data_IF_852661023873
#
_entry.id   IF_852661023873
#
_cell.length_a   1.000
_cell.length_b   1.000
_cell.length_c   1.000
_cell.angle_alpha   90.00
_cell.angle_beta   90.00
_cell.angle_gamma   90.00
#
_symmetry.space_group_name_H-M   'P 1'
#
loop_
_entity.id
_entity.type
_entity.pdbx_description
1 polymer ?
#
# COMPACT_ATOMS: atom_id res chain seq x y z
N UNK A 1 2.65 -8.72 10.75
CA UNK A 1 1.10 -9.09 10.76
C UNK A 1 0.45 -9.44 11.99
N UNK A 2 -0.78 -8.63 11.75
CA UNK A 2 -1.28 -8.48 13.19
C UNK A 2 -2.27 -10.02 13.07
N UNK A 3 -1.98 -10.63 14.27
CA UNK A 3 -3.25 -12.13 14.27
C UNK A 3 -4.38 -12.09 14.71
N UNK A 4 -5.25 -12.18 13.84
CA UNK A 4 -6.54 -11.88 13.93
C UNK A 4 -7.20 -13.27 14.72
N UNK A 5 -7.21 -13.16 15.89
CA UNK A 5 -7.75 -14.73 16.58
C UNK A 5 -9.12 -14.93 16.54
N UNK A 6 -9.50 -14.09 17.09
CA UNK A 6 -11.49 -13.60 17.31
C UNK A 6 -11.87 -13.71 15.95
N UNK A 7 -11.26 -12.98 14.59
CA UNK A 7 -11.66 -13.27 13.79
C UNK A 7 -11.57 -14.89 12.74
N UNK A 8 -10.35 -15.42 12.82
CA UNK A 8 -9.74 -16.21 11.97
C UNK A 8 -8.81 -15.59 10.57
N UNK A 9 -9.16 -14.22 10.42
CA UNK A 9 -8.69 -14.00 8.99
C UNK A 9 -8.37 -12.40 9.26
N UNK A 10 -7.76 -11.63 8.39
CA UNK A 10 -7.35 -10.30 8.24
C UNK A 10 -7.78 -9.80 7.51
N UNK A 11 -9.15 -8.96 7.64
CA UNK A 11 -10.22 -8.21 6.72
C UNK A 11 -9.58 -7.53 6.37
N UNK A 12 -8.12 -6.17 6.57
CA UNK A 12 -7.51 -5.18 6.24
C UNK A 12 -6.48 -5.35 6.03
N UNK A 13 -5.55 -6.09 5.54
CA UNK A 13 -4.44 -6.28 4.93
C UNK A 13 -3.71 -5.42 4.40
N UNK A 14 -2.28 -5.88 4.70
CA UNK A 14 -1.19 -4.10 4.45
C UNK A 14 -1.01 -3.16 5.23
N UNK A 15 0.28 -2.34 4.88
CA UNK A 15 1.03 -1.59 6.09
C UNK A 15 0.87 -0.08 5.77
N UNK A 16 0.30 0.65 6.57
CA UNK A 16 -0.46 2.38 6.85
C UNK A 16 0.53 2.82 6.43
N UNK A 17 2.01 2.71 7.08
CA UNK A 17 3.11 3.61 7.39
C UNK A 17 3.92 3.09 6.23
N UNK A 18 3.73 1.67 5.55
CA UNK A 18 4.47 1.45 4.03
C UNK A 18 3.91 2.58 2.58
N UNK A 19 2.50 2.67 2.85
CA UNK A 19 2.13 3.00 1.80
C UNK A 19 2.36 4.79 1.91
N UNK A 20 2.20 5.40 3.68
CA UNK A 20 2.62 6.88 4.13
C UNK A 20 4.02 7.03 3.17
N UNK A 21 4.70 6.32 4.06
CA UNK A 21 6.33 6.21 3.18
C UNK A 21 6.61 6.03 1.67
N UNK A 22 5.94 5.20 0.99
CA UNK A 22 5.62 5.33 -0.45
C UNK A 22 5.28 6.92 -1.31
N UNK A 23 3.99 7.34 -0.29
CA UNK A 23 3.51 8.33 -1.05
C UNK A 23 5.00 9.66 -0.33
N UNK A 24 5.28 9.84 0.39
CA UNK A 24 6.52 10.52 0.74
C UNK A 24 7.53 10.48 -0.32
N UNK A 25 8.49 9.54 -0.56
CA UNK A 25 8.84 9.42 -2.02
C UNK A 25 8.34 10.07 -3.50
N UNK A 26 6.88 9.92 -3.39
CA UNK A 26 6.41 10.82 -4.74
C UNK A 26 6.66 12.48 -4.60
N UNK A 27 7.27 12.58 -3.60
CA UNK A 27 7.59 14.28 -3.55
C UNK A 27 9.23 14.71 -3.58
N UNK A 28 9.41 14.75 -4.75
CA UNK A 28 10.78 15.06 -4.72
C UNK A 28 10.86 16.38 -5.83
N UNK A 29 12.12 17.21 -5.44
CA UNK A 29 12.41 18.63 -6.22
C UNK A 29 13.24 18.39 -7.13
N UNK A 30 13.01 18.29 -8.56
CA UNK A 30 13.88 18.40 -9.75
C UNK A 30 14.80 19.72 -9.71
N UNK A 31 15.92 19.90 -9.80
CA UNK A 31 16.95 20.90 -10.20
C UNK A 31 16.67 20.85 -11.92
N UNK A 32 16.64 21.56 -12.66
CA UNK A 32 16.25 21.77 -13.97
C UNK A 32 17.69 22.03 -13.85
N UNK A 33 19.02 21.50 -14.89
CA UNK A 33 20.48 22.87 -15.12
C UNK A 33 19.95 23.70 -16.55
N UNK A 34 19.88 24.85 -16.18
CA UNK A 34 20.26 26.23 -17.31
C UNK A 34 21.40 25.95 -18.19
N UNK A 35 21.05 26.80 -19.30
CA UNK A 35 22.58 26.66 -20.16
C UNK A 35 23.45 28.13 -19.83
N UNK A 36 24.67 27.55 -19.34
CA UNK A 36 26.01 28.33 -18.86
C UNK A 36 25.81 29.70 -19.26
N UNK A 37 25.78 30.96 -18.79
CA UNK A 37 25.96 32.25 -18.85
C UNK A 37 27.07 32.54 -20.15
N UNK A 38 27.18 32.95 -20.95
CA UNK A 38 28.04 33.30 -22.20
C UNK A 38 27.97 32.48 -23.54
N UNK A 39 27.14 31.30 -23.44
CA UNK A 39 27.31 30.43 -24.25
C UNK A 39 25.95 30.48 -24.92
N UNK A 40 26.47 30.91 -26.61
CA UNK A 40 25.68 31.37 -27.08
C UNK A 40 25.69 30.87 -28.60
N UNK A 41 25.18 30.69 -30.16
CA UNK A 41 25.13 30.22 -31.02
C UNK A 41 23.96 29.10 -31.36
N UNK A 42 24.12 28.17 -32.22
CA UNK A 42 23.39 27.40 -33.00
C UNK A 42 23.20 26.00 -31.80
N UNK A 43 24.82 25.78 -31.19
CA UNK A 43 24.51 24.76 -30.23
C UNK A 43 23.64 24.92 -28.34
N UNK A 44 24.04 26.39 -28.55
CA UNK A 44 23.41 26.57 -27.29
C UNK A 44 21.71 27.02 -27.53
N UNK A 45 21.53 27.45 -29.18
CA UNK A 45 19.78 27.39 -29.20
C UNK A 45 19.19 25.79 -29.23
N UNK A 46 20.10 24.69 -29.72
CA UNK A 46 20.10 23.49 -29.65
C UNK A 46 19.52 22.33 -28.53
N UNK A 47 20.59 23.35 -27.52
CA UNK A 47 20.98 22.69 -26.48
C UNK A 47 18.99 23.33 -25.72
N UNK A 48 19.08 24.68 -25.76
CA UNK A 48 17.85 25.25 -25.45
C UNK A 48 16.39 24.34 -25.63
N UNK A 49 16.27 24.23 -27.06
CA UNK A 49 15.02 23.74 -27.40
C UNK A 49 14.73 22.32 -26.68
N UNK A 50 16.27 21.32 -26.84
CA UNK A 50 16.14 20.10 -25.95
C UNK A 50 16.09 20.22 -24.28
N UNK A 51 16.56 21.56 -23.70
CA UNK A 51 16.18 21.47 -22.46
C UNK A 51 14.45 22.07 -22.15
N UNK A 52 13.92 22.60 -22.71
CA UNK A 52 12.67 23.00 -23.00
C UNK A 52 11.55 21.87 -23.19
N UNK A 53 12.19 21.07 -23.69
CA UNK A 53 11.42 19.83 -24.15
C UNK A 53 11.20 18.97 -22.52
N UNK A 54 12.70 18.89 -21.99
CA UNK A 54 12.77 17.94 -20.92
C UNK A 54 12.19 18.97 -19.72
N UNK A 55 11.77 20.12 -19.89
CA UNK A 55 11.12 20.88 -18.71
C UNK A 55 9.79 20.27 -18.77
N UNK A 56 9.31 20.21 -19.94
CA UNK A 56 8.12 20.06 -19.87
C UNK A 56 7.56 19.06 -19.54
N UNK A 57 8.58 17.66 -20.08
CA UNK A 57 8.16 16.30 -19.60
C UNK A 57 8.40 16.12 -17.97
N UNK A 58 9.46 16.16 -17.51
CA UNK A 58 9.81 16.54 -15.79
C UNK A 58 8.75 17.34 -15.40
N UNK A 59 7.55 18.36 -15.66
CA UNK A 59 6.99 19.10 -15.22
C UNK A 59 5.54 18.17 -15.53
N UNK A 60 5.68 17.41 -16.45
CA UNK A 60 4.73 16.48 -16.70
C UNK A 60 4.24 15.03 -15.37
N UNK A 61 5.69 14.76 -14.93
CA UNK A 61 6.55 13.41 -14.19
C UNK A 61 6.26 13.99 -13.22
N UNK A 62 6.70 15.35 -12.51
CA UNK A 62 6.19 15.74 -11.26
C UNK A 62 4.59 16.11 -10.77
N UNK A 63 3.93 16.24 -11.73
CA UNK A 63 2.44 16.04 -11.89
C UNK A 63 1.89 14.60 -11.53
N UNK A 64 2.14 13.97 -12.31
CA UNK A 64 1.83 12.35 -11.99
C UNK A 64 2.13 11.81 -10.94
N UNK A 65 3.89 12.60 -10.56
CA UNK A 65 3.97 12.14 -8.94
C UNK A 65 3.48 12.30 -8.07
N UNK A 66 3.24 13.96 -8.02
CA UNK A 66 2.29 14.72 -7.13
C UNK A 66 0.67 14.01 -6.56
N UNK A 67 0.24 13.60 -7.93
CA UNK A 67 -0.83 12.84 -7.95
C UNK A 67 -0.94 11.50 -7.16
N UNK A 68 0.05 10.47 -7.73
CA UNK A 68 0.11 9.51 -7.00
C UNK A 68 0.66 9.93 -5.50
N UNK A 69 1.25 10.59 -5.07
CA UNK A 69 1.36 10.88 -3.90
C UNK A 69 -0.19 11.41 -3.13
N UNK A 70 -0.89 12.32 -3.43
CA UNK A 70 -2.16 12.56 -3.21
C UNK A 70 -2.94 11.02 -3.02
N UNK A 71 -3.37 10.17 -3.77
CA UNK A 71 -3.72 9.49 -4.06
C UNK A 71 -3.53 7.56 -3.14
N UNK A 72 -1.90 7.91 -2.76
CA UNK A 72 -1.54 6.98 -1.69
C UNK A 72 -1.06 7.84 -0.48
N UNK A 73 -1.63 8.80 0.02
CA UNK A 73 -1.75 9.46 1.26
C UNK A 73 -3.44 9.18 1.59
N UNK A 74 -4.27 9.56 0.56
CA UNK A 74 -5.93 9.35 0.63
C UNK A 74 -5.66 7.75 1.20
N UNK A 75 -5.23 6.59 0.41
CA UNK A 75 -5.18 5.24 1.04
C UNK A 75 -4.39 4.84 1.87
N UNK A 76 -3.76 5.53 2.28
CA UNK A 76 -3.16 4.96 4.09
C UNK A 76 -3.67 5.59 4.71
N UNK A 77 -4.38 6.53 4.63
CA UNK A 77 -5.29 7.13 5.50
C UNK A 77 -6.59 6.29 6.35
N UNK A 78 -7.20 5.87 5.06
CA UNK A 78 -8.15 4.80 4.64
C UNK A 78 -8.05 3.15 5.26
N UNK A 79 -6.82 2.57 4.67
CA UNK A 79 -5.80 1.65 5.08
C UNK A 79 -6.16 1.19 6.64
N UNK A 80 -5.56 2.13 7.36
CA UNK A 80 -5.51 3.09 8.90
C UNK A 80 -6.56 2.71 9.50
N UNK A 81 -7.67 3.06 9.09
CA UNK A 81 -8.99 3.52 9.56
C UNK A 81 -10.06 2.02 9.70
N UNK A 82 -9.41 1.29 8.44
CA UNK A 82 -9.79 -0.46 8.27
C UNK A 82 -9.42 -0.82 9.34
N UNK A 83 -7.87 -0.98 9.47
CA UNK A 83 -7.16 -1.69 10.33
C UNK A 83 -7.62 -1.64 11.68
N UNK A 84 -7.65 -0.28 12.16
CA UNK A 84 -8.22 0.07 13.70
C UNK A 84 -9.46 -0.36 13.74
N UNK A 85 -10.25 -0.87 12.46
CA UNK A 85 -11.81 -1.33 12.75
C UNK A 85 -11.59 -2.46 12.83
N UNK A 86 -11.01 -3.15 12.05
CA UNK A 86 -10.71 -4.66 12.39
C UNK A 86 -10.03 -5.41 13.89
N UNK A 87 -9.02 -4.35 14.46
CA UNK A 87 -8.40 -4.41 15.76
C UNK A 87 -9.60 -4.49 16.80
N UNK A 88 -10.86 -3.75 16.07
CA UNK A 88 -12.13 -3.69 17.29
C UNK A 88 -12.80 -4.89 17.02
N UNK A 89 -13.42 -5.14 15.66
CA UNK A 89 -14.11 -6.44 15.24
C UNK A 89 -13.12 -7.96 16.18
N UNK A 90 -12.38 -7.82 16.30
CA UNK A 90 -11.15 -8.89 16.96
C UNK A 90 -11.66 -9.25 17.61
N UNK A 91 -11.50 -8.00 18.51
CA UNK A 91 -11.67 -7.47 20.26
C UNK A 91 -12.97 -8.11 20.88
N UNK A 92 -14.14 -7.78 19.79
CA UNK A 92 -15.54 -8.20 20.22
C UNK A 92 -15.43 -9.23 20.16
N UNK A 93 -14.89 -10.18 19.17
CA UNK A 93 -15.25 -11.33 18.53
C UNK A 93 -14.27 -12.63 19.72
N UNK A 94 -13.15 -11.86 19.77
CA UNK A 94 -12.69 -12.99 21.53
C UNK A 94 -13.31 -12.90 22.39
N UNK A 95 -14.30 -11.86 23.03
CA UNK A 95 -14.45 -11.32 24.36
C UNK A 95 -16.01 -12.64 24.01
N UNK A 96 -17.29 -12.31 22.43
CA UNK A 96 -18.62 -12.96 22.26
C UNK A 96 -17.89 -14.52 22.21
N UNK A 97 -16.41 -15.46 22.14
CA UNK A 97 -16.47 -16.73 22.20
C UNK A 97 -16.10 -16.48 23.66
N UNK A 98 -15.84 -16.38 24.19
CA UNK A 98 -14.70 -16.46 25.48
C UNK A 98 -16.75 -17.12 25.95
N UNK A 99 -17.57 -15.45 26.35
CA UNK A 99 -18.73 -15.73 26.78
C UNK A 99 -19.44 -16.81 26.11
N UNK A 100 -19.40 -17.19 24.81
CA UNK A 100 -20.16 -18.52 24.64
C UNK A 100 -19.74 -19.83 24.67
N UNK A 101 -18.52 -19.70 25.36
CA UNK A 101 -17.96 -20.56 26.30
C UNK A 101 -18.55 -21.31 27.45
N UNK A 102 -18.56 -19.92 27.80
CA UNK A 102 -18.71 -19.90 29.44
C UNK A 102 -20.63 -20.14 29.83
N UNK A 103 -21.35 -20.15 28.69
CA UNK A 103 -22.54 -20.08 27.89
C UNK A 103 -22.81 -21.57 28.06
N UNK A 104 -21.96 -22.32 27.43
CA UNK A 104 -21.86 -23.34 26.68
C UNK A 104 -21.70 -24.16 28.22
N UNK A 105 -20.96 -24.09 28.94
CA UNK A 105 -20.59 -24.85 30.23
C UNK A 105 -21.79 -24.85 30.83
N UNK A 106 -22.38 -23.45 31.25
CA UNK A 106 -23.80 -23.12 32.12
C UNK A 106 -24.85 -23.76 31.30
N UNK A 107 -25.33 -23.88 30.16
CA UNK A 107 -26.17 -24.65 29.45
C UNK A 107 -26.06 -26.34 30.00
N UNK A 108 -24.96 -26.79 29.77
CA UNK A 108 -24.67 -27.82 29.88
C UNK A 108 -24.58 -28.58 31.62
N UNK A 109 -24.55 -27.93 32.53
CA UNK A 109 -24.46 -27.51 33.76
C UNK A 109 -26.03 -27.62 34.34
N UNK A 110 -26.83 -26.87 34.13
CA UNK A 110 -27.90 -26.42 34.10
C UNK A 110 -29.15 -28.02 33.61
N UNK A 111 -28.44 -28.41 31.85
CA UNK A 111 -29.22 -29.26 31.47
C UNK A 111 -28.84 -30.66 32.29
N UNK A 112 -27.72 -30.74 33.07
CA UNK A 112 -27.78 -32.14 33.39
C UNK A 112 -28.40 -32.05 35.17
N UNK A 113 -28.49 -30.72 35.71
CA UNK A 113 -29.54 -30.81 36.46
C UNK A 113 -30.87 -31.03 36.11
N UNK A 114 -31.32 -30.58 35.57
CA UNK A 114 -32.66 -30.35 34.73
C UNK A 114 -33.09 -31.93 34.80
N UNK A 115 -32.41 -32.72 34.37
CA UNK A 115 -32.49 -34.54 34.17
C UNK A 115 -32.93 -35.20 35.41
N UNK A 116 -32.58 -34.60 36.63
CA UNK A 116 -32.68 -34.72 37.91
C UNK A 116 -33.93 -34.00 38.86
N UNK A 117 -33.49 -33.09 38.36
CA UNK A 117 -35.19 -32.15 39.17
C UNK A 117 -35.51 -31.10 37.87
N UNK A 118 -37.14 -31.30 37.99
CA UNK A 118 -38.12 -30.47 36.76
C UNK A 118 -38.06 -28.92 37.39
N UNK A 119 -37.83 -28.13 38.33
CA UNK A 119 -37.55 -27.45 38.77
C UNK A 119 -36.08 -26.62 38.21
N UNK A 120 -35.27 -27.34 37.93
CA UNK A 120 -34.36 -26.61 36.56
C UNK A 120 -34.66 -26.95 35.30
N UNK A 121 -35.74 -27.08 34.92
CA UNK A 121 -35.98 -26.69 33.79
C UNK A 121 -36.14 -25.57 32.37
N UNK A 122 -36.22 -24.31 33.49
CA UNK A 122 -36.44 -23.27 33.21
C UNK A 122 -35.31 -22.61 33.05
N UNK A 123 -34.46 -23.13 34.32
CA UNK A 123 -32.86 -22.35 34.09
C UNK A 123 -31.89 -23.20 32.70
N UNK A 124 -32.40 -24.28 32.10
CA UNK A 124 -31.76 -24.48 31.47
C UNK A 124 -32.31 -23.65 29.93
N UNK A 125 -33.39 -23.44 29.92
CA UNK A 125 -33.62 -22.73 28.97
C UNK A 125 -33.73 -21.38 28.98
N UNK A 126 -33.32 -20.83 30.07
CA UNK A 126 -32.71 -19.80 29.48
C UNK A 126 -31.52 -19.72 29.34
N UNK A 127 -30.46 -20.55 29.68
CA UNK A 127 -29.09 -20.66 29.77
C UNK A 127 -29.06 -20.89 28.03
N UNK A 128 -29.78 -21.86 27.68
CA UNK A 128 -29.71 -22.26 26.27
C UNK A 128 -29.89 -21.09 25.19
N UNK A 129 -31.02 -20.27 25.50
CA UNK A 129 -31.45 -18.75 24.62
C UNK A 129 -30.29 -17.44 24.97
N UNK A 130 -29.79 -17.33 26.17
CA UNK A 130 -28.97 -16.63 26.27
C UNK A 130 -27.22 -17.64 25.29
N UNK A 131 -27.16 -18.53 25.27
CA UNK A 131 -25.99 -19.20 24.29
C UNK A 131 -26.19 -19.12 23.01
N UNK A 132 -27.38 -19.05 22.83
CA UNK A 132 -27.81 -18.81 21.11
C UNK A 132 -28.13 -17.13 20.82
N UNK A 133 -28.76 -16.26 21.60
CA UNK A 133 -28.18 -14.59 21.84
C UNK A 133 -26.67 -14.99 21.35
N UNK A 134 -25.94 -14.63 21.72
CA UNK A 134 -24.36 -15.10 21.51
C UNK A 134 -23.90 -15.46 20.06
N UNK A 135 -24.27 -16.73 20.15
CA UNK A 135 -24.01 -17.00 18.85
C UNK A 135 -24.53 -16.00 17.65
N UNK A 136 -25.51 -15.82 17.66
CA UNK A 136 -26.30 -14.85 16.41
C UNK A 136 -25.23 -13.23 16.68
N UNK A 137 -25.03 -12.54 17.81
CA UNK A 137 -24.27 -11.44 18.07
C UNK A 137 -22.66 -11.91 17.62
N UNK A 138 -21.95 -13.05 17.75
CA UNK A 138 -20.58 -13.43 17.17
C UNK A 138 -20.91 -13.47 15.42
N UNK A 139 -22.43 -14.17 15.32
CA UNK A 139 -21.96 -14.19 13.36
C UNK A 139 -22.40 -12.74 13.01
N UNK A 140 -22.72 -12.23 13.85
CA UNK A 140 -23.09 -10.56 12.89
C UNK A 140 -21.92 -9.73 13.41
N UNK A 141 -21.09 -10.14 14.09
CA UNK A 141 -19.57 -9.63 13.87
C UNK A 141 -18.66 -9.88 13.29
N UNK A 142 -19.14 -11.82 12.64
CA UNK A 142 -17.90 -12.21 11.76
C UNK A 142 -18.18 -11.56 10.49
N UNK A 143 -19.96 -11.17 9.78
CA UNK A 143 -20.47 -10.51 8.97
C UNK A 143 -19.56 -9.45 8.82
N UNK A 144 -20.03 -8.50 9.78
CA UNK A 144 -18.88 -6.83 9.77
C UNK A 144 -17.90 -6.80 9.31
N UNK A 145 -16.95 -8.53 9.86
CA UNK A 145 -15.67 -8.57 9.38
C UNK A 145 -15.46 -8.87 8.17
N UNK A 146 -16.39 -9.20 7.10
CA UNK A 146 -16.43 -9.99 5.95
C UNK A 146 -16.44 -8.79 4.90
N UNK A 147 -17.60 -7.74 5.37
CA UNK A 147 -17.51 -6.38 4.81
C UNK A 147 -16.66 -5.60 4.28
N UNK A 148 -15.98 -5.43 5.85
CA UNK A 148 -15.08 -4.71 5.77
C UNK A 148 -13.70 -5.19 5.04
N UNK A 149 -13.88 -6.48 4.83
CA UNK A 149 -13.24 -7.34 3.80
C UNK A 149 -13.17 -6.73 2.56
N UNK A 150 -14.36 -7.23 2.20
CA UNK A 150 -14.86 -6.60 0.50
C UNK A 150 -14.53 -5.67 0.50
N UNK A 151 -15.40 -4.28 0.86
CA UNK A 151 -14.70 -2.91 1.00
C UNK A 151 -13.61 -2.75 0.67
N UNK A 152 -13.04 -3.71 1.64
CA UNK A 152 -10.97 -2.68 1.70
C UNK A 152 -10.38 -3.31 0.12
N UNK A 153 -10.96 -4.98 -0.02
CA UNK A 153 -10.58 -5.38 -1.82
C UNK A 153 -11.31 -4.61 -2.73
N UNK A 154 -12.35 -3.62 -2.59
CA UNK A 154 -13.06 -2.92 -3.57
C UNK A 154 -12.17 -1.48 -3.99
N UNK A 155 -11.46 -1.17 -2.30
CA UNK A 155 -10.80 0.05 -2.53
C UNK A 155 -9.66 -0.13 -3.09
N UNK A 156 -9.02 -1.43 -2.74
CA UNK A 156 -7.49 -1.32 -3.16
C UNK A 156 -7.58 -1.18 -4.56
N UNK A 157 -8.69 -2.03 -5.07
CA UNK A 157 -8.57 -2.02 -6.60
C UNK A 157 -9.00 -0.90 -7.31
N UNK A 158 -9.67 -0.09 -6.41
CA UNK A 158 -9.97 1.10 -7.11
C UNK A 158 -8.73 2.28 -7.11
N UNK A 159 -7.94 2.61 -5.88
CA UNK A 159 -6.76 2.64 -5.68
C UNK A 159 -5.49 2.16 -6.90
N UNK A 160 -5.54 1.39 -6.89
CA UNK A 160 -4.64 0.72 -8.01
C UNK A 160 -4.82 1.27 -9.41
N UNK A 161 -6.59 1.11 -9.23
CA UNK A 161 -6.72 1.35 -11.22
C UNK A 161 -6.86 3.23 -11.23
N UNK A 162 -6.64 3.89 -10.25
CA UNK A 162 -6.08 5.20 -10.11
C UNK A 162 -4.68 5.29 -10.14
N UNK A 163 -4.16 4.62 -9.56
CA UNK A 163 -2.31 4.65 -9.85
C UNK A 163 -1.78 4.44 -11.19
N UNK A 164 -2.18 3.51 -11.90
CA UNK A 164 -2.45 3.00 -13.21
C UNK A 164 -2.68 4.49 -14.32
N UNK A 165 -4.10 4.67 -14.06
CA UNK A 165 -4.11 6.25 -14.93
C UNK A 165 -3.27 7.55 -14.42
N UNK A 166 -2.75 7.67 -13.63
CA UNK A 166 -1.42 8.59 -13.31
C UNK A 166 -0.20 8.13 -13.44
N UNK A 167 0.13 6.99 -14.31
CA UNK A 167 1.33 6.56 -14.83
C UNK A 167 1.71 7.62 -15.82
N UNK A 168 3.01 7.81 -15.35
CA UNK A 168 3.86 8.91 -17.07
C UNK A 168 4.29 8.25 -17.85
N UNK A 169 4.44 9.03 -18.83
CA UNK A 169 5.01 7.69 -20.38
C UNK A 169 6.30 7.83 -19.95
N UNK A 170 6.64 6.13 -20.35
CA UNK A 170 7.74 5.86 -20.64
C UNK A 170 8.66 6.52 -21.40
N UNK A 171 8.22 7.48 -22.49
CA UNK A 171 8.59 8.27 -23.64
C UNK A 171 9.96 9.43 -22.20
N UNK A 172 9.60 9.35 -20.87
CA UNK A 172 11.02 9.93 -20.03
C UNK A 172 11.95 9.48 -20.22
N UNK A 173 11.82 7.97 -20.20
CA UNK A 173 12.82 7.04 -19.96
C UNK A 173 13.78 7.11 -20.75
N UNK A 174 12.93 6.99 -22.43
CA UNK A 174 13.99 6.94 -23.76
C UNK A 174 14.11 8.24 -23.78
N UNK A 175 13.59 9.64 -24.08
CA UNK A 175 14.16 11.14 -23.82
C UNK A 175 15.70 10.80 -23.02
N UNK A 176 15.42 10.55 -21.77
CA UNK A 176 16.95 10.29 -20.67
C UNK A 176 17.82 9.13 -21.57
N UNK A 177 17.62 8.28 -21.96
CA UNK A 177 18.40 7.16 -22.09
C UNK A 177 19.10 8.37 -24.03
N UNK A 178 18.30 8.83 -24.47
CA UNK A 178 18.69 9.21 -25.80
C UNK A 178 19.40 10.45 -25.43
N UNK A 179 19.33 11.41 -24.78
CA UNK A 179 20.33 12.04 -24.16
C UNK A 179 21.81 11.45 -23.79
N UNK A 180 21.94 10.25 -22.74
CA UNK A 180 23.16 9.80 -22.50
C UNK A 180 23.98 9.38 -23.82
N UNK A 181 23.07 8.73 -25.06
CA UNK A 181 24.13 8.14 -26.14
C UNK A 181 24.35 9.54 -27.00
N UNK A 182 23.58 10.83 -26.72
CA UNK A 182 23.96 11.64 -27.69
C UNK A 182 24.97 12.36 -27.01
N UNK A 183 25.11 12.77 -25.96
CA UNK A 183 26.49 13.35 -24.83
C UNK A 183 27.73 11.98 -25.26
N UNK A 184 27.33 10.76 -25.31
CA UNK A 184 28.23 10.16 -25.43
C UNK A 184 29.22 10.11 -26.95
N UNK A 185 28.12 10.22 -27.74
CA UNK A 185 28.72 10.18 -29.07
C UNK A 185 29.48 11.78 -29.29
N UNK A 186 28.74 12.95 -28.79
CA UNK A 186 29.10 14.26 -28.55
C UNK A 186 30.88 14.36 -27.85
N UNK A 187 30.97 13.51 -26.58
CA UNK A 187 32.04 13.19 -26.01
C UNK A 187 33.41 11.96 -26.66
N UNK A 188 33.15 11.08 -27.79
CA UNK A 188 33.42 10.77 -28.65
C UNK A 188 34.61 11.42 -29.82
N UNK A 189 33.58 12.34 -30.66
CA UNK A 189 33.98 13.12 -31.64
C UNK A 189 34.83 14.31 -31.01
N UNK A 190 34.58 14.93 -29.62
CA UNK A 190 35.34 16.19 -28.89
C UNK A 190 37.16 15.71 -28.54
N UNK A 191 36.64 14.10 -27.63
CA UNK A 191 37.92 13.67 -26.98
C UNK A 191 38.84 12.50 -27.68
N UNK A 192 38.40 12.30 -29.13
CA UNK A 192 38.82 11.44 -29.52
C UNK A 192 38.12 9.71 -29.05
N UNK A 193 38.05 8.41 -29.93
CA UNK A 193 37.66 7.25 -29.53
C UNK A 193 37.94 7.04 -28.18
N UNK A 194 37.26 6.70 -27.12
CA UNK A 194 37.36 6.60 -25.63
C UNK A 194 38.71 4.89 -25.31
N UNK A 195 39.69 5.74 -25.27
CA UNK A 195 40.78 4.47 -24.59
C UNK A 195 40.11 4.22 -23.15
N UNK A 196 40.10 2.40 -23.29
CA UNK A 196 38.95 1.89 -22.35
C UNK A 196 39.72 2.67 -20.66
N UNK A 197 38.89 2.98 -20.54
CA UNK A 197 38.85 3.72 -19.00
C UNK A 197 38.40 2.33 -18.42
N UNK A 198 39.53 2.10 -17.54
CA UNK A 198 39.17 1.01 -16.69
C UNK A 198 38.22 0.87 -15.55
N UNK A 199 37.29 -0.02 -15.83
CA UNK A 199 35.83 0.10 -15.19
C UNK A 199 35.98 0.89 -13.94
N UNK A 200 35.53 1.47 -12.58
CA UNK A 200 35.13 1.90 -11.89
C UNK A 200 34.03 2.41 -11.57
N UNK A 201 32.87 2.70 -12.38
CA UNK A 201 31.92 2.98 -12.19
C UNK A 201 30.74 2.20 -11.53
N UNK A 202 29.84 2.79 -11.13
CA UNK A 202 28.63 2.11 -10.17
C UNK A 202 28.02 0.71 -10.11
N UNK A 203 28.21 0.61 -11.97
CA UNK A 203 27.18 -0.98 -11.89
C UNK A 203 28.61 -1.82 -11.98
N UNK A 204 29.96 -1.40 -11.24
CA UNK A 204 30.41 -2.74 -10.99
C UNK A 204 30.36 -3.08 -9.22
N UNK A 205 30.14 -1.52 -8.92
CA UNK A 205 29.76 -1.76 -7.41
C UNK A 205 28.55 -2.64 -7.33
N UNK A 206 27.24 -2.81 -8.41
CA UNK A 206 26.03 -3.15 -8.20
C UNK A 206 26.35 -5.13 -8.18
N UNK A 207 27.48 -5.16 -9.44
CA UNK A 207 27.61 -7.02 -9.93
C UNK A 207 28.27 -7.34 -8.79
N UNK A 208 29.45 -6.50 -7.77
CA UNK A 208 30.37 -7.10 -6.44
C UNK A 208 29.25 -7.41 -5.63
N UNK A 209 28.34 -6.85 -5.11
CA UNK A 209 27.12 -7.05 -3.92
C UNK A 209 25.78 -8.15 -4.50
N UNK A 210 26.46 -8.52 -5.52
CA UNK A 210 25.19 -9.87 -6.10
C UNK A 210 26.26 -11.08 -6.11
N UNK A 211 27.42 -11.17 -5.46
CA UNK A 211 28.18 -12.18 -4.91
C UNK A 211 27.76 -12.65 -3.81
#
# INVERSE_FOLDING_TARGET
MADYRGLGFDPAPGNAEAVAAASARCVFDVVVPGVPEGWTGAAADGLTTRLEAVVSELTAVRRAMRAAAEVLDAWATTLLGNQRRAEDLDRRAVRLRRELADAADEADHAGALARFTPAHAEVHAAAVARRDELARELDEVLEEARLLARDHHAEARRVAERLRSEEPSTALADTLAGFSALTAELASVLLGPPAPAATRGAAAAFAAGLG
#
